data_IF_797219799043
#
_entry.id   IF_797219799043
#
_cell.length_a   1.000
_cell.length_b   1.000
_cell.length_c   1.000
_cell.angle_alpha   90.00
_cell.angle_beta   90.00
_cell.angle_gamma   90.00
#
_symmetry.space_group_name_H-M   'P 1'
#
loop_
_entity.id
_entity.type
_entity.pdbx_description
1 polymer ?
#
# COMPACT_ATOMS: atom_id res chain seq x y z
N UNK A 1 12.54 15.04 20.28
CA UNK A 1 11.67 14.01 19.91
C UNK A 1 11.39 12.85 20.78
N UNK A 2 10.37 12.89 20.97
CA UNK A 2 9.84 12.14 22.31
C UNK A 2 8.96 10.81 21.77
N UNK A 3 9.02 9.80 21.67
CA UNK A 3 7.69 8.65 21.41
C UNK A 3 8.02 7.53 22.64
N UNK A 4 7.22 7.01 23.27
CA UNK A 4 6.74 5.96 24.12
C UNK A 4 5.40 5.76 23.77
N UNK A 5 5.09 4.69 23.94
CA UNK A 5 3.70 3.69 24.31
C UNK A 5 4.08 2.26 23.95
N UNK A 6 2.93 1.93 24.48
CA UNK A 6 3.00 0.33 25.10
C UNK A 6 2.23 -0.03 23.80
N UNK A 7 3.00 -1.39 22.98
CA UNK A 7 1.57 -1.63 21.99
C UNK A 7 0.54 -2.90 22.30
N UNK A 8 -0.17 -2.66 21.84
CA UNK A 8 -1.77 -3.64 22.38
C UNK A 8 -1.24 -5.32 21.99
N UNK A 9 -1.69 -5.96 22.44
CA UNK A 9 -1.41 -7.56 21.61
C UNK A 9 -1.70 -8.01 20.60
N UNK A 10 -2.86 -7.50 20.11
CA UNK A 10 -3.68 -6.87 19.40
C UNK A 10 -2.97 -6.10 17.95
N UNK A 11 -2.06 -5.15 18.37
CA UNK A 11 -1.25 -3.87 17.85
C UNK A 11 -0.23 -5.01 17.02
N UNK A 12 0.71 -5.94 18.11
CA UNK A 12 2.25 -6.09 18.00
C UNK A 12 1.71 -7.41 16.84
N UNK A 13 0.91 -8.36 17.08
CA UNK A 13 -0.06 -9.40 16.37
C UNK A 13 0.04 -9.20 15.27
N UNK A 14 -0.76 -8.03 14.75
CA UNK A 14 -1.06 -7.34 13.33
C UNK A 14 -0.01 -7.15 12.55
N UNK A 15 1.60 -6.43 13.07
CA UNK A 15 2.37 -5.91 12.63
C UNK A 15 3.17 -6.71 12.31
N UNK A 16 3.26 -7.70 13.28
CA UNK A 16 4.66 -9.13 12.73
C UNK A 16 3.96 -9.55 11.79
N UNK A 17 2.81 -10.24 12.08
CA UNK A 17 2.08 -11.45 11.93
C UNK A 17 1.60 -11.36 10.37
N UNK A 18 0.77 -10.15 10.25
CA UNK A 18 -0.12 -10.24 9.07
C UNK A 18 0.58 -8.64 7.78
N UNK A 19 1.13 -7.70 8.50
CA UNK A 19 1.67 -6.58 7.81
C UNK A 19 3.35 -6.56 7.91
N UNK A 20 4.04 -6.44 8.58
CA UNK A 20 5.51 -6.95 8.06
C UNK A 20 5.69 -7.91 7.15
N UNK A 21 5.34 -9.20 6.99
CA UNK A 21 5.95 -9.86 6.04
C UNK A 21 5.55 -9.47 4.77
N UNK A 22 4.05 -8.73 4.47
CA UNK A 22 4.09 -8.29 3.40
C UNK A 22 4.38 -7.56 2.64
N UNK A 23 5.09 -5.90 3.81
CA UNK A 23 5.65 -5.01 3.13
C UNK A 23 6.77 -5.31 2.95
N UNK A 24 7.73 -6.22 3.41
CA UNK A 24 8.81 -7.12 3.40
C UNK A 24 8.94 -7.48 1.74
N UNK A 25 8.15 -7.92 0.94
CA UNK A 25 8.22 -8.03 -0.41
C UNK A 25 8.63 -6.87 -1.10
N UNK A 26 7.54 -5.87 -1.11
CA UNK A 26 8.00 -4.85 -1.76
C UNK A 26 9.17 -4.01 -1.32
N UNK A 27 9.48 -3.85 -0.47
CA UNK A 27 11.23 -3.41 -0.33
C UNK A 27 11.80 -3.89 0.66
N UNK A 28 13.17 -3.54 1.33
CA UNK A 28 13.70 -3.81 2.57
C UNK A 28 13.65 -2.81 3.44
N UNK A 29 13.25 -1.48 3.06
CA UNK A 29 13.43 -0.39 3.94
C UNK A 29 11.81 0.25 3.84
N UNK A 30 11.26 0.67 5.06
CA UNK A 30 10.30 1.42 5.12
C UNK A 30 10.35 2.83 5.71
N UNK A 31 9.58 3.75 5.21
CA UNK A 31 9.28 4.95 6.14
C UNK A 31 8.31 5.16 6.90
N UNK A 32 8.62 5.19 8.13
CA UNK A 32 7.74 5.13 9.26
C UNK A 32 7.16 6.91 9.59
N UNK A 33 5.74 7.42 9.03
CA UNK A 33 5.28 8.31 9.57
C UNK A 33 3.88 8.57 11.47
N UNK A 34 4.90 8.94 12.31
CA UNK A 34 4.01 8.71 13.60
C UNK A 34 3.34 9.79 13.69
N UNK A 35 2.59 10.02 13.73
CA UNK A 35 1.70 11.51 14.73
C UNK A 35 0.73 10.90 15.78
N UNK A 36 0.00 12.01 16.28
CA UNK A 36 -0.49 11.95 17.48
C UNK A 36 -2.02 10.57 17.45
N UNK A 37 -2.56 10.36 16.83
CA UNK A 37 -3.83 9.62 16.09
C UNK A 37 -3.41 8.43 14.99
N UNK A 38 -2.58 8.84 14.47
CA UNK A 38 -2.20 7.85 12.95
C UNK A 38 -0.48 7.68 13.15
N UNK A 39 -0.62 6.07 12.31
CA UNK A 39 1.34 5.79 12.24
C UNK A 39 0.57 5.60 10.60
N UNK A 40 2.09 5.78 9.60
CA UNK A 40 1.66 5.79 8.44
C UNK A 40 3.23 4.84 8.22
N UNK A 41 3.02 3.97 7.61
CA UNK A 41 4.03 3.08 7.07
C UNK A 41 4.26 3.39 5.07
N UNK A 42 4.56 4.13 4.69
CA UNK A 42 5.19 4.36 3.22
C UNK A 42 6.41 3.77 2.94
N UNK A 43 6.04 3.05 1.71
CA UNK A 43 7.37 3.03 0.55
C UNK A 43 6.87 3.67 -1.05
N UNK A 44 7.95 4.37 -0.70
CA UNK A 44 7.71 5.57 -2.41
C UNK A 44 8.39 4.35 -3.35
N UNK A 45 8.15 4.44 -4.61
CA UNK A 45 8.85 3.88 -5.92
C UNK A 45 10.34 4.27 -6.30
N UNK A 46 10.35 4.92 -5.24
CA UNK A 46 11.79 4.97 -5.54
C UNK A 46 12.46 3.77 -4.21
N UNK A 47 11.96 3.30 -3.29
CA UNK A 47 12.68 2.63 -2.30
C UNK A 47 12.13 1.10 -2.91
N UNK A 48 10.90 1.16 -3.95
CA UNK A 48 10.27 -0.03 -4.80
C UNK A 48 10.95 -0.58 -5.62
N UNK A 49 10.43 -1.56 -6.78
CA UNK A 49 10.10 -1.80 -8.10
C UNK A 49 9.12 -0.99 -8.63
N UNK A 50 9.15 0.48 -8.49
CA UNK A 50 7.91 1.12 -9.09
C UNK A 50 7.04 1.23 -8.50
N UNK A 51 6.37 0.13 -6.97
CA UNK A 51 5.09 0.22 -6.43
C UNK A 51 5.45 1.12 -4.87
N UNK A 52 3.75 1.93 -5.38
CA UNK A 52 4.07 2.94 -4.28
C UNK A 52 3.19 2.18 -3.04
N UNK A 53 3.84 1.87 -2.65
CA UNK A 53 2.92 1.53 -0.66
C UNK A 53 2.54 2.33 0.40
N UNK A 54 0.95 2.36 0.40
CA UNK A 54 1.11 3.45 1.60
C UNK A 54 -0.25 2.51 2.87
N UNK A 55 0.58 2.44 3.61
CA UNK A 55 -0.67 1.95 5.08
C UNK A 55 -0.78 2.62 6.44
N UNK A 56 -1.76 3.13 6.87
CA UNK A 56 -2.85 3.69 7.61
C UNK A 56 -2.95 2.63 9.15
N UNK A 57 -2.91 2.82 10.30
CA UNK A 57 -2.97 2.34 11.43
C UNK A 57 -3.10 3.45 12.28
N UNK A 58 -4.47 3.67 13.00
CA UNK A 58 -4.93 4.12 14.18
C UNK A 58 -3.95 4.37 15.08
N UNK A 59 -3.43 5.06 15.78
CA UNK A 59 -2.51 4.45 17.20
C UNK A 59 -3.26 4.01 18.21
N UNK A 60 -4.46 4.20 18.06
CA UNK A 60 -5.44 2.93 19.20
C UNK A 60 -5.14 2.03 19.14
N UNK A 61 -5.19 1.68 17.47
CA UNK A 61 -5.60 0.02 16.82
C UNK A 61 -4.28 -0.25 17.19
N UNK A 62 -2.37 0.29 17.33
CA UNK A 62 -0.96 -0.33 17.63
C UNK A 62 -1.27 -0.36 19.34
N UNK A 63 -1.59 0.73 19.51
CA UNK A 63 -1.18 1.28 20.77
C UNK A 63 -2.32 1.74 22.19
N UNK A 64 -1.75 1.14 23.17
CA UNK A 64 -2.61 1.72 24.56
C UNK A 64 -2.89 2.97 24.91
N UNK A 65 -4.02 3.46 24.45
CA UNK A 65 -4.17 4.78 24.43
C UNK A 65 -3.97 5.73 25.37
N UNK A 66 -3.48 5.37 27.07
CA UNK A 66 -3.07 5.74 28.31
C UNK A 66 -1.34 6.35 27.87
N UNK A 67 -0.40 5.18 27.03
CA UNK A 67 0.44 5.61 27.43
C UNK A 67 1.47 5.83 25.83
N UNK A 68 0.64 6.19 24.96
CA UNK A 68 0.71 6.54 23.61
C UNK A 68 0.80 8.19 23.45
N UNK A 69 2.52 8.39 23.49
CA UNK A 69 2.79 9.91 23.60
C UNK A 69 3.67 10.41 22.46
N UNK A 70 3.54 10.85 21.48
CA UNK A 70 4.39 11.36 20.61
C UNK A 70 4.68 12.75 20.19
N UNK A 71 5.80 12.99 20.69
CA UNK A 71 5.80 14.36 20.59
C UNK A 71 7.46 14.78 19.94
N UNK A 72 6.70 15.97 18.96
CA UNK A 72 7.64 16.69 18.15
C UNK A 72 8.01 18.07 17.90
N UNK A 73 8.80 18.87 17.54
CA UNK A 73 8.85 19.75 17.31
C UNK A 73 8.15 20.54 15.99
N UNK A 74 8.07 19.47 15.14
CA UNK A 74 7.14 19.73 13.52
C UNK A 74 5.93 18.74 14.21
N UNK A 75 5.04 19.90 14.23
CA UNK A 75 3.38 19.36 14.03
C UNK A 75 3.28 17.88 15.32
N UNK A 76 4.13 17.43 16.33
CA UNK A 76 3.92 16.26 16.44
C UNK A 76 4.36 15.07 15.76
N UNK A 77 4.86 15.56 14.71
CA UNK A 77 4.97 14.21 13.67
C UNK A 77 6.95 13.98 13.79
N UNK A 78 6.84 12.59 13.62
CA UNK A 78 7.98 12.15 13.94
C UNK A 78 8.27 10.75 12.56
N UNK A 79 9.08 11.25 11.67
CA UNK A 79 9.41 10.41 10.40
C UNK A 79 10.61 10.30 10.44
N UNK A 80 10.91 8.71 9.73
CA UNK A 80 11.96 8.27 10.31
C UNK A 80 12.27 6.94 8.79
N UNK A 81 13.15 6.50 8.51
CA UNK A 81 13.20 5.28 7.82
C UNK A 81 13.84 4.12 9.02
N UNK A 82 13.32 2.68 8.67
CA UNK A 82 13.53 2.00 9.14
C UNK A 82 13.88 0.78 8.46
N UNK A 83 14.83 -0.38 8.41
CA UNK A 83 14.93 -1.38 7.93
C UNK A 83 13.42 -2.48 8.27
N UNK A 84 12.90 -2.97 7.37
CA UNK A 84 11.83 -3.88 7.73
C UNK A 84 11.94 -5.53 8.08
N UNK A 85 13.41 -5.76 7.94
CA UNK A 85 13.35 -7.15 8.17
C UNK A 85 13.98 -6.77 9.68
N UNK A 86 15.04 -5.99 10.15
CA UNK A 86 14.89 -5.87 11.53
C UNK A 86 14.17 -5.19 12.10
N UNK A 87 13.09 -4.54 12.46
CA UNK A 87 11.40 -4.52 12.88
C UNK A 87 10.61 -5.64 13.30
N UNK A 88 10.57 -6.75 11.88
CA UNK A 88 10.04 -7.72 11.94
C UNK A 88 10.47 -8.92 12.95
N UNK A 89 12.37 -8.87 13.20
CA UNK A 89 13.14 -9.77 13.72
C UNK A 89 12.87 -9.54 15.36
N UNK A 90 12.34 -8.25 15.56
CA UNK A 90 12.41 -7.74 17.11
C UNK A 90 11.00 -7.97 17.40
N UNK A 91 10.37 -7.77 16.92
CA UNK A 91 8.57 -8.26 16.97
C UNK A 91 8.12 -9.39 17.03
N UNK A 92 9.00 -10.34 16.22
CA UNK A 92 8.48 -11.95 16.41
C UNK A 92 9.70 -12.33 17.68
N UNK A 93 10.77 -11.61 17.88
CA UNK A 93 11.37 -12.63 19.19
C UNK A 93 10.95 -11.86 20.63
N UNK A 94 10.13 -10.43 20.25
CA UNK A 94 8.65 -10.11 21.57
C UNK A 94 7.35 -11.11 21.57
N UNK A 95 7.00 -11.71 20.47
CA UNK A 95 6.21 -12.87 20.39
C UNK A 95 6.07 -13.91 20.84
N UNK A 96 7.75 -14.15 20.76
CA UNK A 96 8.07 -15.55 21.21
C UNK A 96 8.46 -15.90 22.72
N UNK A 97 8.83 -14.50 23.44
CA UNK A 97 9.07 -14.61 24.63
C UNK A 97 7.39 -14.37 25.62
N UNK A 98 6.48 -14.55 24.91
CA UNK A 98 5.38 -14.60 25.38
C UNK A 98 4.91 -13.30 26.28
N UNK A 99 5.86 -12.41 26.14
CA UNK A 99 5.53 -10.94 26.66
C UNK A 99 4.54 -10.74 27.01
N UNK A 100 3.67 -10.38 27.85
CA UNK A 100 2.42 -9.85 28.67
C UNK A 100 2.28 -7.89 27.81
N UNK A 101 3.66 -7.56 27.80
CA UNK A 101 3.84 -6.13 27.42
C UNK A 101 4.62 -6.04 26.57
N UNK A 102 4.81 -5.34 25.65
CA UNK A 102 5.67 -4.26 24.56
C UNK A 102 5.78 -3.45 24.74
N UNK A 103 6.89 -2.67 25.47
CA UNK A 103 7.09 -1.12 25.34
C UNK A 103 7.85 -0.57 24.30
N UNK A 104 7.87 0.55 23.53
CA UNK A 104 8.43 1.49 22.31
C UNK A 104 8.92 2.54 22.75
N UNK A 105 9.93 2.61 22.86
CA UNK A 105 10.67 3.81 22.84
C UNK A 105 11.39 4.63 22.11
N UNK A 106 11.39 5.58 21.95
CA UNK A 106 12.77 6.16 21.02
C UNK A 106 13.48 6.96 22.06
N UNK A 107 15.13 6.26 21.65
CA UNK A 107 16.30 6.55 22.79
C UNK A 107 17.58 6.81 21.54
N UNK A 108 18.26 8.00 21.96
CA UNK A 108 19.47 8.02 21.67
C UNK A 108 20.51 7.52 22.44
N UNK A 109 21.37 7.00 21.44
CA UNK A 109 22.73 6.12 21.97
C UNK A 109 24.17 6.71 21.61
N UNK A 110 24.45 6.58 22.60
CA UNK A 110 26.60 7.37 21.68
C UNK A 110 26.95 6.34 21.02
N UNK A 111 26.75 6.23 19.89
CA UNK A 111 27.78 5.08 19.14
C UNK A 111 29.03 5.63 18.81
N UNK A 112 30.11 4.30 18.81
CA UNK A 112 31.62 4.83 18.65
C UNK A 112 31.73 5.06 16.81
N UNK A 113 31.83 6.41 16.48
CA UNK A 113 32.02 6.62 14.87
C UNK A 113 33.32 5.94 14.49
N UNK A 114 33.47 6.16 13.29
CA UNK A 114 34.66 5.77 12.40
C UNK A 114 35.48 6.59 12.81
N UNK A 115 35.61 6.98 13.13
CA UNK A 115 37.28 7.88 13.70
C UNK A 115 37.23 8.47 15.22
N UNK A 116 36.56 6.73 15.99
CA UNK A 116 36.48 7.13 17.16
C UNK A 116 36.08 8.40 18.24
N UNK A 117 35.02 9.37 17.60
CA UNK A 117 34.11 10.48 18.12
C UNK A 117 32.57 9.62 18.73
N UNK A 118 32.30 10.26 19.44
CA UNK A 118 31.02 9.44 20.04
C UNK A 118 29.98 10.14 19.29
N UNK A 119 29.18 9.21 18.29
CA UNK A 119 28.41 9.89 17.62
C UNK A 119 26.74 9.60 18.70
N UNK A 120 26.50 10.61 17.91
CA UNK A 120 24.73 10.12 18.77
C UNK A 120 23.82 9.66 17.52
N UNK A 121 23.41 8.33 18.06
CA UNK A 121 22.52 8.10 17.23
C UNK A 121 21.35 7.44 17.18
N UNK A 122 19.91 7.53 16.92
CA UNK A 122 18.69 7.67 17.51
C UNK A 122 18.38 5.65 16.84
N UNK A 123 17.51 5.12 17.73
CA UNK A 123 17.19 3.79 18.28
C UNK A 123 16.02 3.79 18.85
N UNK A 124 15.36 2.99 18.00
CA UNK A 124 13.57 2.53 18.37
C UNK A 124 13.46 1.46 19.49
N UNK A 125 13.61 1.70 20.80
CA UNK A 125 14.26 0.68 21.63
C UNK A 125 12.77 -0.46 22.11
N UNK A 126 12.81 -1.23 22.09
CA UNK A 126 11.52 -2.23 22.29
C UNK A 126 11.90 -3.59 23.79
N UNK A 127 10.96 -2.81 24.59
CA UNK A 127 11.55 -3.60 25.76
C UNK A 127 9.94 -4.53 25.96
N UNK A 128 10.40 -6.16 25.72
CA UNK A 128 9.31 -6.81 25.84
C UNK A 128 9.49 -7.62 27.45
N UNK A 129 8.22 -7.17 28.31
CA UNK A 129 8.33 -7.76 29.63
C UNK A 129 7.37 -9.01 29.66
N UNK A 130 7.79 -10.67 30.41
CA UNK A 130 7.47 -11.68 30.10
C UNK A 130 7.66 -11.72 31.78
N UNK A 131 6.99 -13.26 32.27
CA UNK A 131 6.31 -13.55 33.83
C UNK A 131 7.91 -13.44 34.40
N UNK A 132 8.94 -13.69 33.38
CA UNK A 132 10.27 -14.62 34.37
C UNK A 132 11.19 -13.31 33.45
N UNK A 133 11.83 -13.01 32.28
CA UNK A 133 12.34 -12.62 31.79
C UNK A 133 11.87 -11.03 31.23
N UNK A 134 13.05 -10.21 30.86
CA UNK A 134 12.97 -8.62 30.26
C UNK A 134 13.84 -8.68 29.11
N UNK A 135 13.18 -8.57 28.12
CA UNK A 135 14.22 -8.56 26.39
C UNK A 135 14.08 -7.35 26.39
N UNK A 136 15.30 -6.36 26.17
CA UNK A 136 15.80 -5.63 25.07
C UNK A 136 16.16 -5.32 24.21
N UNK A 137 15.53 -5.43 22.97
CA UNK A 137 16.00 -4.64 21.88
C UNK A 137 16.28 -3.97 20.93
N UNK A 138 16.83 -3.36 20.50
CA UNK A 138 17.13 -1.80 19.40
C UNK A 138 17.02 -2.18 18.28
N UNK A 139 16.21 -1.43 17.50
CA UNK A 139 16.38 -1.11 16.01
C UNK A 139 16.78 0.56 15.87
N UNK A 140 18.32 0.12 15.15
CA UNK A 140 18.82 1.02 14.46
C UNK A 140 17.80 2.29 13.56
N UNK A 141 17.32 3.46 13.84
CA UNK A 141 17.00 4.62 12.61
C UNK A 141 17.83 5.13 12.07
N UNK A 142 17.77 4.80 10.32
CA UNK A 142 18.56 5.17 9.50
C UNK A 142 18.84 6.72 9.05
N UNK A 143 17.65 6.93 8.47
CA UNK A 143 17.57 8.57 8.63
C UNK A 143 16.40 9.42 9.03
N UNK A 144 16.66 9.83 9.93
CA UNK A 144 15.83 10.80 10.44
C UNK A 144 15.34 12.05 10.03
N UNK A 145 14.29 11.90 10.04
CA UNK A 145 13.98 13.12 8.34
C UNK A 145 13.78 14.63 9.24
N UNK A 146 14.00 15.54 8.12
CA UNK A 146 14.08 17.63 8.84
C UNK A 146 12.53 17.14 8.47
N UNK A 147 12.41 18.65 8.82
CA UNK A 147 10.78 19.03 9.24
C UNK A 147 10.32 19.07 7.36
N UNK A 148 11.11 19.92 6.30
CA UNK A 148 11.23 19.71 4.83
C UNK A 148 10.77 18.97 4.50
N UNK A 149 11.88 17.30 4.81
CA UNK A 149 10.97 15.94 4.32
C UNK A 149 10.19 15.36 5.02
N UNK A 150 10.10 15.75 6.08
CA UNK A 150 8.45 15.15 6.73
C UNK A 150 7.33 15.61 6.07
N UNK A 151 6.98 17.07 5.79
CA UNK A 151 6.32 17.57 4.72
C UNK A 151 6.15 16.93 3.43
N UNK A 152 6.90 16.71 2.81
CA UNK A 152 7.72 15.43 1.18
C UNK A 152 6.73 14.25 1.56
N UNK A 153 6.86 13.94 2.92
CA UNK A 153 6.14 12.37 3.09
C UNK A 153 4.71 12.54 3.27
N UNK A 154 4.45 13.82 4.17
CA UNK A 154 2.69 14.04 3.95
C UNK A 154 2.22 14.86 3.16
N UNK A 155 2.52 14.90 1.84
CA UNK A 155 2.56 15.00 0.63
C UNK A 155 1.97 13.38 -0.17
N UNK A 156 3.24 12.83 0.38
CA UNK A 156 3.75 11.14 -0.70
C UNK A 156 2.44 10.87 -0.28
N UNK A 157 2.26 10.37 0.97
CA UNK A 157 0.92 9.71 1.83
C UNK A 157 -0.20 10.03 1.04
N UNK A 158 -0.36 11.06 0.85
CA UNK A 158 -1.90 11.41 -0.29
C UNK A 158 -2.20 10.53 -1.21
N UNK A 159 -2.76 9.67 -1.26
CA UNK A 159 -2.72 8.90 -2.53
C UNK A 159 -3.99 9.10 -3.39
N UNK A 160 -4.66 10.24 -3.16
CA UNK A 160 -5.41 10.76 -3.97
C UNK A 160 -4.81 11.70 -4.57
N UNK A 161 -3.87 11.94 -4.53
CA UNK A 161 -2.78 12.86 -5.32
C UNK A 161 -2.33 11.96 -6.78
N UNK A 162 -2.41 11.01 -6.59
CA UNK A 162 -1.50 10.13 -7.33
C UNK A 162 -2.50 9.24 -8.57
N UNK A 163 -4.07 8.66 -7.69
CA UNK A 163 -4.87 7.78 -8.66
C UNK A 163 -5.91 8.79 -8.70
N UNK A 164 -6.59 9.90 -9.71
CA UNK A 164 -8.07 10.71 -9.59
C UNK A 164 -8.52 9.31 -9.54
N UNK A 165 -8.70 7.98 -10.24
CA UNK A 165 -10.12 6.94 -10.12
C UNK A 165 -9.03 5.55 -9.71
N UNK A 166 -10.15 5.35 -8.35
CA UNK A 166 -9.29 3.89 -8.01
C UNK A 166 -10.74 2.59 -7.66
N UNK A 167 -10.04 1.67 -7.80
CA UNK A 167 -10.93 0.19 -8.36
C UNK A 167 -10.78 -0.32 -7.31
N UNK A 168 -12.05 -0.79 -6.21
CA UNK A 168 -11.89 -1.71 -5.32
C UNK A 168 -12.27 -3.07 -6.12
N UNK A 169 -10.76 -3.67 -5.52
CA UNK A 169 -10.39 -4.89 -5.88
C UNK A 169 -11.03 -6.38 -5.26
N UNK A 170 -11.31 -5.68 -3.59
CA UNK A 170 -11.58 -6.38 -2.42
C UNK A 170 -12.68 -6.95 -2.76
N UNK A 171 -13.87 -6.75 -2.78
CA UNK A 171 -14.49 -8.07 -2.45
C UNK A 171 -14.39 -8.98 -3.80
N UNK A 172 -13.42 -8.70 -4.98
CA UNK A 172 -13.31 -10.06 -5.78
C UNK A 172 -11.48 -10.51 -6.01
N UNK A 173 -11.35 -10.30 -5.11
CA UNK A 173 -9.42 -9.99 -4.90
C UNK A 173 -9.36 -11.65 -4.88
N UNK A 174 -9.91 -12.80 -4.27
CA UNK A 174 -9.59 -14.25 -4.38
C UNK A 174 -10.06 -14.19 -6.08
N UNK A 175 -10.48 -13.99 -7.13
CA UNK A 175 -11.11 -14.24 -8.46
C UNK A 175 -9.66 -13.83 -9.35
N UNK A 176 -9.47 -12.28 -8.41
CA UNK A 176 -8.21 -11.55 -8.78
C UNK A 176 -7.19 -12.16 -9.21
N UNK A 177 -6.67 -13.04 -7.81
CA UNK A 177 -5.42 -13.65 -7.71
C UNK A 177 -5.55 -15.40 -8.61
N UNK A 178 -6.79 -15.63 -8.41
CA UNK A 178 -6.78 -16.66 -9.13
C UNK A 178 -6.56 -16.53 -10.66
N UNK A 179 -7.03 -15.91 -11.21
CA UNK A 179 -6.73 -14.78 -12.55
C UNK A 179 -4.57 -14.64 -12.88
N UNK A 180 -4.34 -13.92 -12.22
CA UNK A 180 -3.29 -13.64 -11.79
C UNK A 180 -2.04 -14.56 -12.02
N UNK A 181 -2.37 -15.50 -11.24
CA UNK A 181 -1.73 -17.01 -10.88
C UNK A 181 -1.75 -17.41 -12.20
N UNK A 182 -2.84 -17.95 -12.63
CA UNK A 182 -3.00 -18.42 -14.42
C UNK A 182 -2.27 -17.31 -14.95
N UNK A 183 -2.19 -15.90 -15.55
CA UNK A 183 -1.42 -15.19 -16.51
C UNK A 183 0.32 -15.19 -16.25
N UNK A 184 0.80 -15.22 -15.09
CA UNK A 184 2.33 -15.04 -14.83
C UNK A 184 2.25 -16.57 -15.52
N UNK A 185 2.33 -17.40 -15.39
CA UNK A 185 2.84 -18.61 -16.05
C UNK A 185 2.71 -18.03 -17.94
N UNK A 186 1.74 -17.33 -18.46
CA UNK A 186 1.76 -16.99 -20.19
C UNK A 186 2.87 -15.90 -20.33
N UNK A 187 2.72 -14.94 -19.22
CA UNK A 187 3.95 -13.96 -19.87
C UNK A 187 4.18 -13.04 -18.17
N UNK A 188 5.27 -11.83 -18.00
CA UNK A 188 6.13 -11.54 -17.04
C UNK A 188 5.21 -10.35 -17.36
N UNK A 189 4.29 -9.51 -17.89
CA UNK A 189 3.20 -8.59 -17.83
C UNK A 189 2.15 -8.85 -17.91
N UNK A 190 1.38 -8.10 -17.40
CA UNK A 190 -0.34 -8.17 -17.78
C UNK A 190 -0.88 -7.06 -17.28
N UNK A 191 -1.88 -6.93 -18.53
CA UNK A 191 -2.54 -5.57 -18.82
C UNK A 191 -3.79 -5.43 -17.88
N UNK A 192 -4.28 -4.59 -16.89
CA UNK A 192 -5.68 -4.53 -16.55
C UNK A 192 -6.48 -3.48 -17.39
N UNK A 193 -7.16 -4.20 -17.91
CA UNK A 193 -8.65 -3.24 -18.46
C UNK A 193 -9.30 -3.21 -17.74
N UNK A 194 -9.92 -1.62 -17.10
CA UNK A 194 -10.86 -1.61 -16.16
C UNK A 194 -12.67 -1.40 -17.28
N UNK A 195 -13.46 -1.96 -17.69
CA UNK A 195 -14.66 -1.74 -18.88
C UNK A 195 -15.55 -0.70 -17.56
N UNK A 196 -16.00 0.04 -17.74
CA UNK A 196 -17.05 0.43 -17.20
C UNK A 196 -18.65 0.00 -18.41
N UNK A 197 -19.28 -0.58 -17.95
CA UNK A 197 -20.10 -1.24 -18.52
C UNK A 197 -21.86 0.06 -17.83
N UNK A 198 -21.42 0.85 -18.87
CA UNK A 198 -23.05 1.73 -18.41
C UNK A 198 -23.98 0.80 -19.47
N UNK A 199 -24.65 -0.01 -18.18
CA UNK A 199 -25.90 -0.58 -18.37
C UNK A 199 -26.85 0.53 -18.88
N UNK A 200 -27.44 0.00 -19.66
CA UNK A 200 -28.31 1.07 -20.42
C UNK A 200 -29.65 1.60 -19.45
N UNK A 201 -29.39 2.27 -18.58
CA UNK A 201 -30.46 3.44 -17.87
C UNK A 201 -30.87 4.54 -18.56
N UNK A 202 -32.04 4.49 -19.02
CA UNK A 202 -33.33 5.65 -18.98
C UNK A 202 -32.80 6.57 -17.65
N UNK A 203 -33.14 7.88 -18.33
CA UNK A 203 -32.60 8.98 -17.07
C UNK A 203 -34.23 8.85 -16.45
N UNK A 204 -33.28 8.44 -14.99
CA UNK A 204 -34.21 8.45 -13.71
C UNK A 204 -33.60 8.78 -12.69
N UNK A 205 -33.68 11.09 -12.85
CA UNK A 205 -33.63 11.96 -11.45
C UNK A 205 -33.10 10.83 -10.00
N UNK A 206 -32.03 11.28 -10.22
CA UNK A 206 -31.42 11.36 -8.00
C UNK A 206 -31.39 10.02 -7.29
N UNK A 207 -30.40 9.37 -7.35
CA UNK A 207 -29.88 8.26 -6.50
C UNK A 207 -28.33 7.64 -7.35
N UNK A 208 -27.81 7.69 -5.73
CA UNK A 208 -26.69 7.19 -5.86
C UNK A 208 -25.95 5.78 -7.07
N UNK A 209 -25.21 5.89 -7.49
CA UNK A 209 -23.96 5.07 -8.56
C UNK A 209 -24.00 3.83 -7.68
N UNK A 210 -24.71 2.57 -7.75
CA UNK A 210 -24.04 1.56 -7.49
C UNK A 210 -23.53 0.89 -9.10
N UNK A 211 -22.07 0.84 -8.71
CA UNK A 211 -21.56 0.31 -9.93
C UNK A 211 -21.01 -0.97 -9.87
N UNK A 212 -21.68 -1.83 -10.91
CA UNK A 212 -21.54 -3.54 -11.42
C UNK A 212 -20.67 -3.69 -12.20
N UNK A 213 -19.16 -3.97 -11.84
CA UNK A 213 -18.25 -4.47 -12.66
C UNK A 213 -18.75 -5.58 -13.28
N UNK A 214 -18.19 -6.08 -14.58
CA UNK A 214 -17.97 -7.36 -15.03
C UNK A 214 -16.62 -7.35 -15.72
N UNK A 215 -15.96 -8.19 -15.23
CA UNK A 215 -14.60 -8.56 -15.78
C UNK A 215 -14.39 -9.06 -16.93
N UNK A 216 -13.54 -8.48 -17.57
CA UNK A 216 -12.97 -9.77 -19.47
C UNK A 216 -11.82 -9.52 -19.56
N UNK A 217 -11.05 -9.71 -19.38
CA UNK A 217 -9.42 -9.93 -19.35
C UNK A 217 -9.05 -10.41 -20.87
N UNK A 218 -8.92 -9.63 -21.92
CA UNK A 218 -7.92 -10.15 -23.01
C UNK A 218 -6.82 -10.63 -23.44
N UNK A 219 -6.31 -11.70 -23.57
CA UNK A 219 -5.28 -11.85 -24.27
C UNK A 219 -5.16 -11.01 -25.84
N UNK A 220 -3.96 -10.60 -25.69
CA UNK A 220 -3.15 -10.05 -26.97
C UNK A 220 -2.90 -10.96 -27.87
N UNK A 221 -3.85 -11.62 -28.66
CA UNK A 221 -3.53 -12.13 -29.85
C UNK A 221 -4.76 -11.39 -30.95
N UNK A 222 -3.68 -10.69 -31.57
CA UNK A 222 -4.15 -9.77 -32.59
C UNK A 222 -4.30 -10.69 -34.14
N UNK A 223 -5.03 -10.81 -34.98
CA UNK A 223 -5.30 -11.13 -36.47
C UNK A 223 -6.19 -10.03 -36.92
N UNK A 224 -4.90 -9.04 -38.18
CA UNK A 224 -5.42 -8.28 -38.66
C UNK A 224 -6.94 -8.70 -39.59
N UNK A 225 -8.25 -7.96 -39.05
CA UNK A 225 -9.09 -8.05 -40.30
C UNK A 225 -9.18 -7.35 -41.16
N UNK A 226 -9.60 -7.34 -42.75
CA UNK A 226 -9.37 -6.14 -43.85
C UNK A 226 -11.24 -6.29 -43.54
N UNK A 227 -11.74 -5.02 -44.05
CA UNK A 227 -12.66 -4.56 -44.71
C UNK A 227 -14.42 -4.97 -44.63
N UNK A 228 -15.23 -3.89 -44.13
CA UNK A 228 -16.39 -4.13 -44.08
C UNK A 228 -17.29 -4.36 -43.07
N UNK A 229 -17.86 -4.18 -42.51
CA UNK A 229 -19.47 -3.69 -41.80
C UNK A 229 -20.19 -3.09 -40.32
N UNK A 230 -21.01 -2.57 -40.57
CA UNK A 230 -21.77 -1.20 -39.83
C UNK A 230 -21.53 -0.84 -38.93
N UNK A 231 -21.36 0.21 -38.39
CA UNK A 231 -21.05 1.08 -37.27
C UNK A 231 -22.11 1.13 -35.83
N UNK A 232 -21.49 1.20 -35.00
CA UNK A 232 -22.82 2.17 -33.68
C UNK A 232 -21.60 3.06 -32.65
N UNK A 233 -21.24 3.83 -32.80
CA UNK A 233 -20.75 4.61 -31.52
C UNK A 233 -20.53 4.63 -30.54
N UNK A 234 -19.46 4.26 -29.70
CA UNK A 234 -18.87 4.32 -28.58
C UNK A 234 -17.41 5.12 -28.32
N UNK A 235 -17.48 5.73 -27.46
CA UNK A 235 -16.27 6.44 -26.69
C UNK A 235 -15.53 5.49 -25.82
N UNK A 236 -14.63 5.19 -25.82
CA UNK A 236 -13.37 4.84 -24.87
C UNK A 236 -12.60 5.79 -25.16
N UNK A 237 -11.54 5.88 -23.52
CA UNK A 237 -10.45 6.66 -23.58
C UNK A 237 -9.52 5.68 -23.03
N UNK A 238 -8.72 5.02 -23.98
CA UNK A 238 -7.29 4.85 -23.18
C UNK A 238 -5.88 5.35 -23.28
N UNK A 239 -5.48 5.33 -22.04
CA UNK A 239 -4.19 6.31 -22.04
C UNK A 239 -2.92 5.24 -21.95
N UNK A 240 -1.85 5.32 -22.82
CA UNK A 240 -1.08 4.61 -23.17
C UNK A 240 0.37 5.49 -22.77
N UNK A 241 1.19 4.92 -22.17
CA UNK A 241 2.60 5.62 -21.41
C UNK A 241 3.56 5.51 -22.11
N UNK A 242 4.80 6.43 -22.58
CA UNK A 242 5.72 6.10 -23.35
C UNK A 242 6.93 7.33 -22.40
N UNK A 243 8.27 7.13 -22.47
CA UNK A 243 9.36 8.00 -22.20
C UNK A 243 8.93 9.69 -23.02
N UNK A 244 8.10 9.98 -22.82
CA UNK A 244 8.29 11.78 -23.18
C UNK A 244 7.49 12.42 -23.28
N UNK A 245 5.68 12.19 -21.80
CA UNK A 245 4.95 12.96 -21.93
C UNK A 245 3.41 12.50 -22.44
N UNK A 246 2.83 12.88 -21.86
CA UNK A 246 1.40 12.69 -22.31
C UNK A 246 0.73 12.94 -23.52
N UNK A 247 0.07 12.38 -24.14
CA UNK A 247 -0.72 12.82 -25.54
C UNK A 247 -1.80 11.47 -25.93
N UNK A 248 -2.94 12.07 -26.33
CA UNK A 248 -4.26 11.92 -25.97
C UNK A 248 -4.47 11.41 -26.89
N UNK A 249 -4.60 9.91 -27.77
CA UNK A 249 -5.06 9.09 -29.12
C UNK A 249 -6.50 8.78 -28.87
N UNK A 250 -7.34 9.67 -29.59
CA UNK A 250 -8.56 9.03 -29.64
C UNK A 250 -8.63 7.81 -30.92
N UNK A 251 -8.76 6.46 -30.27
CA UNK A 251 -8.61 5.21 -30.77
C UNK A 251 -10.38 5.13 -30.82
N UNK A 252 -11.03 5.14 -32.13
CA UNK A 252 -12.36 4.38 -32.47
C UNK A 252 -12.70 2.91 -32.49
N UNK A 253 -13.11 2.22 -31.30
CA UNK A 253 -12.96 0.73 -31.34
C UNK A 253 -14.52 0.32 -31.63
N UNK A 254 -15.07 -0.39 -32.16
CA UNK A 254 -16.08 -1.41 -32.63
C UNK A 254 -16.28 -2.60 -31.77
N UNK A 255 -17.39 -2.99 -31.42
CA UNK A 255 -17.38 -4.42 -30.82
C UNK A 255 -18.75 -4.93 -31.66
N UNK A 256 -18.29 -6.17 -32.18
CA UNK A 256 -19.14 -7.12 -32.52
C UNK A 256 -21.02 -7.64 -31.78
N UNK A 257 -22.09 -7.54 -32.16
CA UNK A 257 -23.14 -7.73 -31.58
C UNK A 257 -23.15 -8.90 -31.25
N UNK A 258 -23.74 -10.11 -30.32
CA UNK A 258 -24.04 -11.05 -29.93
C UNK A 258 -25.66 -11.46 -30.57
N UNK A 259 -25.30 -12.40 -31.95
CA UNK A 259 -26.59 -13.17 -32.76
C UNK A 259 -27.54 -13.93 -31.53
N UNK A 260 -28.97 -13.50 -31.87
CA UNK A 260 -30.56 -13.73 -31.04
C UNK A 260 -30.36 -15.11 -31.70
N UNK A 261 -30.52 -16.38 -30.98
CA UNK A 261 -30.90 -17.46 -31.31
C UNK A 261 -32.40 -17.44 -31.46
N UNK A 262 -32.93 -17.63 -32.44
CA UNK A 262 -33.91 -18.47 -32.82
C UNK A 262 -34.69 -19.33 -32.20
N UNK A 263 -35.65 -19.20 -31.25
CA UNK A 263 -36.73 -20.33 -31.03
C UNK A 263 -37.23 -21.00 -32.18
N UNK A 264 -37.02 -22.62 -32.66
CA UNK A 264 -37.77 -22.85 -33.52
C UNK A 264 -38.23 -24.60 -32.43
N UNK A 265 -39.97 -23.98 -32.81
CA UNK A 265 -41.02 -24.67 -32.69
C UNK A 265 -41.53 -25.66 -33.85
N UNK A 266 -41.29 -26.67 -33.83
CA UNK A 266 -42.18 -27.66 -34.34
C UNK A 266 -42.13 -28.96 -33.53
#
# INVERSE_FOLDING_TARGET
MKLKGKLTEHGARLLWKNFLPIIEKFGKTCQVLLGTDEVHFIQTSLNTDGVHVTARFAAETLFDVDTYRCQSKHFNLIAFQVEVGLLLRVLKGAAATNSEMVEVKLTTRQVPGPAGEPQSKPFLSFTAVGASTTVVQDVPISKPYMASEVQSLVVAKDVGAFCPAYVDVVPALGAALAIVDRLKAVDDTAMLAVCTVQAGQRPAAGGARQWKSRWRVHSAEAPVPSAACDYVHGTSSSTVWHRGGWWPRTHHACLPRPAARRCLRR
#
